data_IF_966747106915
#
_entry.id   IF_966747106915
#
_cell.length_a   1.000
_cell.length_b   1.000
_cell.length_c   1.000
_cell.angle_alpha   90.00
_cell.angle_beta   90.00
_cell.angle_gamma   90.00
#
_symmetry.space_group_name_H-M   'P 1'
#
loop_
_entity.id
_entity.type
_entity.pdbx_description
1 polymer ?
#
# COMPACT_ATOMS: atom_id res chain seq x y z
N UNK A 1 3.87 -12.60 8.75
CA UNK A 1 4.27 -11.05 8.93
C UNK A 1 3.42 -10.29 8.57
N UNK A 2 2.97 -9.02 8.54
CA UNK A 2 2.77 -7.87 7.63
C UNK A 2 3.75 -7.22 7.24
N UNK A 3 3.96 -7.03 6.16
CA UNK A 3 4.72 -6.11 5.85
C UNK A 3 3.77 -4.58 5.52
N UNK A 4 4.51 -3.56 5.61
CA UNK A 4 4.20 -2.40 5.29
C UNK A 4 5.04 -1.66 4.42
N UNK A 5 4.62 -0.77 3.51
CA UNK A 5 5.49 -0.18 2.50
C UNK A 5 4.89 1.24 2.11
N UNK A 6 5.65 2.51 2.86
CA UNK A 6 5.31 3.63 2.92
C UNK A 6 5.34 4.70 1.53
N UNK A 7 6.77 4.05 0.64
CA UNK A 7 6.87 4.68 -0.23
C UNK A 7 8.34 5.58 -0.09
N UNK A 8 8.78 6.10 -0.96
CA UNK A 8 9.81 6.82 -0.83
C UNK A 8 9.46 8.19 -0.91
N UNK A 9 8.26 8.85 -0.84
CA UNK A 9 8.00 9.95 -1.28
C UNK A 9 8.68 11.14 -0.37
N UNK A 10 8.91 12.21 -0.44
CA UNK A 10 9.52 13.40 0.91
C UNK A 10 8.78 13.75 2.03
N UNK A 11 6.98 13.76 1.64
CA UNK A 11 6.11 14.24 2.53
C UNK A 11 5.94 13.03 3.21
N UNK A 12 5.70 13.32 4.60
CA UNK A 12 5.38 12.11 5.68
C UNK A 12 4.20 11.43 5.49
N UNK A 13 3.70 10.08 6.01
CA UNK A 13 2.78 9.47 5.74
C UNK A 13 2.36 8.34 7.42
N UNK A 14 2.22 9.64 7.95
CA UNK A 14 2.34 8.73 9.39
C UNK A 14 0.90 8.28 9.81
N UNK A 15 -0.23 8.68 9.03
CA UNK A 15 -2.03 8.36 9.67
C UNK A 15 -1.72 6.43 9.33
N UNK A 16 -1.29 6.13 8.38
CA UNK A 16 -1.27 4.54 8.66
C UNK A 16 -0.76 3.89 9.28
N UNK A 17 0.34 4.42 10.20
CA UNK A 17 0.69 3.59 11.05
C UNK A 17 0.65 4.00 12.63
N UNK A 18 -0.44 5.02 12.93
CA UNK A 18 -1.39 5.09 13.92
C UNK A 18 -2.49 4.35 14.01
N UNK A 19 -2.83 3.86 12.97
CA UNK A 19 -4.03 2.97 12.62
C UNK A 19 -3.34 1.35 13.23
N UNK A 20 -2.11 1.29 12.62
CA UNK A 20 -1.81 -0.08 12.52
C UNK A 20 -1.03 -0.22 13.99
N UNK A 21 -0.46 0.65 14.74
CA UNK A 21 -0.18 0.05 15.77
C UNK A 21 -1.41 0.47 16.92
N UNK A 22 -2.47 0.90 16.56
CA UNK A 22 -3.67 0.73 17.26
C UNK A 22 -4.35 -0.76 16.78
N UNK A 23 -4.07 -1.26 15.59
CA UNK A 23 -4.66 -2.56 15.84
C UNK A 23 -4.11 -3.59 16.78
N UNK A 24 -2.59 -3.40 16.04
CA UNK A 24 -1.43 -4.37 17.15
C UNK A 24 -1.83 -4.42 18.91
N UNK A 25 -2.22 -3.13 19.59
CA UNK A 25 -2.73 -2.54 20.90
C UNK A 25 -3.36 -3.41 21.02
N UNK A 26 -4.63 -3.46 19.85
CA UNK A 26 -5.85 -4.23 20.51
C UNK A 26 -5.77 -5.56 19.89
N UNK A 27 -4.84 -6.24 19.60
CA UNK A 27 -4.74 -7.70 19.41
C UNK A 27 -5.38 -7.92 17.71
N UNK A 28 -5.86 -6.92 16.97
CA UNK A 28 -6.33 -7.02 16.15
C UNK A 28 -5.16 -7.54 14.69
N UNK A 29 -3.95 -7.39 15.27
CA UNK A 29 -3.10 -7.34 14.23
C UNK A 29 -1.99 -8.45 15.58
N UNK A 30 -2.28 -9.46 15.37
CA UNK A 30 -1.00 -10.25 16.38
C UNK A 30 0.70 -10.67 15.58
N UNK A 31 0.41 -10.67 14.13
CA UNK A 31 1.42 -11.38 13.43
C UNK A 31 2.46 -10.22 13.60
N UNK A 32 3.89 -10.24 13.72
CA UNK A 32 5.18 -9.26 13.52
C UNK A 32 4.40 -8.43 12.41
N UNK A 33 4.76 -6.93 12.78
CA UNK A 33 4.69 -5.73 11.59
C UNK A 33 5.89 -5.21 11.54
N UNK A 34 6.48 -5.45 10.40
CA UNK A 34 7.69 -4.57 9.53
C UNK A 34 7.14 -3.47 8.49
N UNK A 35 8.22 -2.44 8.84
CA UNK A 35 7.71 -1.29 8.23
C UNK A 35 8.76 -0.91 7.30
N UNK A 36 8.47 -0.36 5.84
CA UNK A 36 9.40 0.22 5.15
C UNK A 36 8.88 1.65 5.38
N UNK A 37 9.49 2.55 6.05
CA UNK A 37 8.87 4.09 6.56
C UNK A 37 9.19 4.72 5.43
N UNK A 38 10.39 4.94 4.50
CA UNK A 38 10.93 5.83 3.85
C UNK A 38 11.53 7.23 4.46
N UNK A 39 10.89 8.07 4.06
CA UNK A 39 11.12 9.74 4.64
C UNK A 39 10.38 9.90 6.01
N UNK A 40 9.20 9.03 6.03
CA UNK A 40 8.31 8.84 7.28
C UNK A 40 9.14 8.80 8.80
N UNK A 41 9.55 9.53 9.48
CA UNK A 41 9.85 9.42 11.10
C UNK A 41 8.64 8.85 11.87
N UNK A 42 8.57 8.10 13.00
CA UNK A 42 7.94 7.52 13.22
C UNK A 42 8.72 6.81 14.94
N UNK A 43 8.09 6.88 15.97
CA UNK A 43 8.65 6.20 17.07
C UNK A 43 7.24 5.23 17.89
N UNK A 44 7.66 3.49 17.53
CA UNK A 44 6.93 2.91 18.02
C UNK A 44 7.78 2.14 18.47
N UNK A 45 7.03 1.10 19.89
CA UNK A 45 7.49 0.16 20.23
C UNK A 45 6.87 -1.57 19.71
N UNK A 46 5.60 -1.11 18.80
CA UNK A 46 4.80 -2.08 18.59
C UNK A 46 5.25 -2.81 16.95
N UNK A 47 5.98 -1.61 16.03
CA UNK A 47 6.32 -1.77 14.83
C UNK A 47 7.78 -1.46 14.66
N UNK A 48 8.24 -2.86 13.47
CA UNK A 48 9.64 -2.45 13.35
C UNK A 48 9.55 -1.69 12.16
N UNK A 49 10.41 -0.50 12.11
CA UNK A 49 10.56 0.46 11.36
C UNK A 49 12.09 0.39 10.53
N UNK A 50 11.79 0.51 9.29
CA UNK A 50 13.32 0.60 8.60
C UNK A 50 13.08 1.55 7.68
N UNK A 51 13.92 2.42 7.51
CA UNK A 51 14.13 3.41 6.58
C UNK A 51 13.79 2.87 4.44
N UNK A 52 14.64 2.28 4.24
CA UNK A 52 15.00 1.71 3.03
C UNK A 52 15.18 0.18 3.35
N UNK A 53 15.08 -0.56 2.24
CA UNK A 53 15.54 -1.92 1.96
C UNK A 53 16.56 -2.07 0.62
N UNK A 54 17.37 -2.62 0.57
CA UNK A 54 17.84 -2.93 -0.64
C UNK A 54 16.80 -3.87 -1.50
N UNK A 55 16.77 -3.72 -3.13
CA UNK A 55 16.29 -4.13 -3.90
C UNK A 55 15.99 -6.08 -3.70
N UNK A 56 17.20 -6.85 -3.24
CA UNK A 56 17.37 -8.05 -2.67
C UNK A 56 16.29 -8.04 -1.28
N UNK A 57 16.34 -7.27 -0.62
CA UNK A 57 15.95 -6.83 1.08
C UNK A 57 14.37 -7.05 0.80
N UNK A 58 14.13 -5.63 0.13
CA UNK A 58 12.82 -5.52 0.04
C UNK A 58 12.11 -6.94 -0.68
N UNK A 59 12.47 -7.55 -1.81
CA UNK A 59 12.19 -8.82 -2.17
C UNK A 59 11.72 -9.76 -1.91
N UNK A 60 12.74 -10.17 -0.53
CA UNK A 60 12.64 -10.77 0.56
C UNK A 60 11.17 -10.42 1.81
N UNK A 61 11.15 -8.99 2.13
CA UNK A 61 10.17 -8.67 2.51
C UNK A 61 8.53 -8.92 2.12
N UNK A 62 8.75 -8.29 0.53
CA UNK A 62 7.37 -9.01 0.22
C UNK A 62 6.91 -10.51 0.04
N UNK A 63 8.24 -11.72 0.04
CA UNK A 63 8.34 -12.75 0.27
C UNK A 63 7.42 -13.61 1.10
N UNK A 64 7.97 -12.92 2.45
CA UNK A 64 7.59 -12.69 3.67
C UNK A 64 6.70 -12.92 4.58
N UNK A 65 6.00 -11.92 3.34
CA UNK A 65 4.95 -11.07 3.95
C UNK A 65 3.71 -12.35 3.58
N UNK A 66 2.49 -12.10 4.75
CA UNK A 66 0.96 -12.70 4.68
C UNK A 66 -0.02 -11.70 4.01
N UNK A 67 0.73 -10.84 4.29
CA UNK A 67 0.16 -9.28 3.94
C UNK A 67 0.42 -8.19 3.53
N UNK A 68 0.38 -7.74 2.53
CA UNK A 68 1.14 -6.30 2.53
C UNK A 68 0.18 -4.96 2.22
N UNK A 69 0.47 -4.27 3.23
CA UNK A 69 -0.70 -2.79 3.30
C UNK A 69 0.75 -1.71 2.56
N UNK A 70 0.36 -1.09 1.67
CA UNK A 70 1.20 -0.50 1.02
C UNK A 70 0.43 1.23 0.59
N UNK A 71 1.41 2.36 0.26
CA UNK A 71 0.25 3.20 -0.11
C UNK A 71 0.44 3.25 -1.26
N UNK A 72 -0.84 3.91 -2.34
CA UNK A 72 -1.74 3.35 -3.94
C UNK A 72 -0.48 3.94 -4.64
N UNK A 73 1.27 3.44 -4.38
CA UNK A 73 1.78 3.79 -5.44
C UNK A 73 1.97 2.35 -6.39
N UNK A 74 1.97 2.68 -7.86
CA UNK A 74 2.13 1.64 -8.82
C UNK A 74 3.02 0.32 -8.57
N UNK A 75 4.54 0.85 -8.48
CA UNK A 75 5.45 0.23 -7.72
C UNK A 75 5.16 -0.71 -6.71
N UNK A 76 4.61 -0.02 -5.92
CA UNK A 76 4.32 -1.30 -4.57
C UNK A 76 3.19 -2.24 -4.68
N UNK A 77 2.04 -1.78 -5.36
CA UNK A 77 1.44 -2.41 -5.49
C UNK A 77 1.36 -3.68 -6.24
N UNK A 78 2.19 -3.34 -7.57
CA UNK A 78 2.48 -3.97 -8.30
C UNK A 78 3.76 -5.31 -7.93
N UNK A 79 5.04 -5.24 -7.17
CA UNK A 79 5.25 -5.90 -6.58
C UNK A 79 4.44 -6.64 -5.85
N UNK A 80 3.81 -6.17 -5.08
CA UNK A 80 2.78 -7.35 -4.08
C UNK A 80 1.83 -8.22 -5.01
N UNK A 81 1.43 -7.97 -5.80
CA UNK A 81 0.47 -8.58 -6.65
C UNK A 81 1.68 -9.72 -7.31
N UNK A 82 2.96 -9.23 -8.00
CA UNK A 82 3.71 -9.99 -8.83
C UNK A 82 4.48 -11.34 -7.85
N UNK A 83 4.25 -11.30 -6.51
CA UNK A 83 4.82 -11.38 -5.18
C UNK A 83 3.64 -12.75 -5.01
N UNK A 84 2.20 -12.49 -5.01
CA UNK A 84 0.68 -13.32 -5.45
C UNK A 84 0.79 -13.23 -3.79
N UNK A 85 0.58 -11.72 -3.08
CA UNK A 85 0.28 -11.19 -2.09
C UNK A 85 -1.43 -10.74 -2.01
N UNK A 86 -1.82 -11.16 -0.46
CA UNK A 86 -2.73 -9.74 -0.22
C UNK A 86 -2.51 -8.50 -0.24
N UNK A 87 -3.36 -7.61 -0.86
CA UNK A 87 -2.64 -6.06 -0.38
C UNK A 87 -3.77 -4.99 -0.03
N UNK A 88 -3.33 -4.83 0.61
CA UNK A 88 -4.65 -3.40 0.73
C UNK A 88 -3.94 -2.25 0.77
N UNK A 89 -3.93 -1.64 0.07
CA UNK A 89 -3.72 -0.23 -0.19
C UNK A 89 -4.22 1.13 0.41
N UNK A 90 -3.48 2.25 0.34
CA UNK A 90 -3.98 3.14 1.15
C UNK A 90 -3.64 4.70 0.43
N UNK A 91 -3.92 5.71 -0.49
CA UNK A 91 -3.96 6.58 -1.01
C UNK A 91 -3.01 8.06 0.17
N UNK A 92 -2.11 8.27 -0.09
CA UNK A 92 -1.91 9.45 0.11
C UNK A 92 -2.24 10.77 -0.34
N UNK A 93 -2.74 11.52 0.76
CA UNK A 93 -3.61 13.12 0.42
C UNK A 93 -3.03 13.82 0.09
N UNK A 94 -3.10 14.90 -0.99
CA UNK A 94 -2.74 16.44 -0.64
C UNK A 94 -3.11 16.93 -0.02
N UNK A 95 -4.49 17.26 0.60
CA UNK A 95 -5.13 18.20 1.80
C UNK A 95 -4.98 17.74 3.17
N UNK A 96 -3.52 16.85 3.36
CA UNK A 96 -3.10 16.10 4.58
C UNK A 96 -1.74 16.30 4.30
N UNK A 97 -1.21 17.02 3.55
CA UNK A 97 0.28 17.53 3.43
C UNK A 97 1.12 15.77 3.44
N UNK A 98 0.62 14.97 2.37
CA UNK A 98 1.12 13.48 2.50
C UNK A 98 1.59 13.37 1.26
N UNK A 99 1.27 14.48 0.26
CA UNK A 99 1.29 14.34 -1.32
C UNK A 99 1.27 15.70 -1.78
N UNK A 100 1.89 15.97 -3.01
CA UNK A 100 1.53 17.64 -4.17
C UNK A 100 0.24 17.45 -4.08
N UNK A 101 -0.35 16.09 -4.86
CA UNK A 101 -1.70 15.96 -5.42
C UNK A 101 -1.97 14.79 -5.12
N UNK A 102 -3.56 14.20 -5.54
CA UNK A 102 -4.24 13.39 -5.23
C UNK A 102 -4.23 12.39 -6.17
N UNK A 103 -3.32 12.05 -7.41
CA UNK A 103 -3.28 11.19 -8.25
C UNK A 103 -3.19 9.76 -7.66
N UNK A 104 -3.13 9.49 -6.73
CA UNK A 104 -3.23 7.80 -5.86
C UNK A 104 -4.24 7.44 -5.78
N UNK A 105 -5.70 8.74 -5.24
CA UNK A 105 -6.91 8.20 -5.07
C UNK A 105 -7.16 7.55 -6.52
N UNK A 106 -6.84 8.03 -7.66
CA UNK A 106 -6.98 7.21 -9.11
C UNK A 106 -6.67 6.07 -9.17
N UNK A 107 -5.23 5.83 -9.02
CA UNK A 107 -4.52 4.37 -8.68
C UNK A 107 -5.73 3.52 -7.97
N UNK A 108 -5.42 3.83 -6.65
CA UNK A 108 -6.24 3.17 -6.01
C UNK A 108 -7.92 2.57 -6.52
N UNK A 109 -8.22 3.75 -6.79
CA UNK A 109 -9.58 3.16 -7.41
C UNK A 109 -9.62 2.45 -8.72
N UNK A 110 -8.23 2.39 -9.66
CA UNK A 110 -8.17 1.47 -10.91
C UNK A 110 -8.34 -0.04 -9.87
N UNK A 111 -6.93 -0.09 -8.96
CA UNK A 111 -6.62 -1.59 -8.73
C UNK A 111 -7.67 -1.98 -8.12
N UNK A 112 -8.79 -1.35 -7.28
CA UNK A 112 -9.29 -1.78 -6.13
C UNK A 112 -11.01 -2.13 -7.15
N UNK A 113 -11.10 -1.45 -8.08
CA UNK A 113 -12.74 -1.67 -9.12
C UNK A 113 -11.80 -3.15 -10.15
N UNK A 114 -10.76 -3.14 -10.31
CA UNK A 114 -10.06 -4.71 -10.89
C UNK A 114 -10.26 -5.36 -9.93
N UNK A 115 -10.50 -5.51 -8.89
CA UNK A 115 -10.52 -6.57 -7.67
C UNK A 115 -9.00 -7.13 -7.59
N UNK A 116 -7.77 -6.28 -7.36
CA UNK A 116 -6.42 -6.72 -7.51
C UNK A 116 -6.25 -6.20 -6.14
N UNK A 117 -6.96 -4.86 -5.25
CA UNK A 117 -6.13 -4.34 -3.70
C UNK A 117 -7.38 -4.51 -3.21
N UNK A 118 -7.42 -4.27 -1.89
CA UNK A 118 -8.54 -3.79 -1.09
C UNK A 118 -8.21 -2.43 -0.43
N UNK A 119 -9.33 -1.44 -1.06
CA UNK A 119 -9.00 -0.54 -0.67
C UNK A 119 -9.05 -0.24 0.73
N UNK A 120 -8.08 1.11 1.36
CA UNK A 120 -8.02 1.48 2.77
C UNK A 120 -8.54 3.35 2.78
N UNK A 121 -9.32 3.75 3.66
CA UNK A 121 -8.97 5.54 3.63
C UNK A 121 -8.18 5.85 4.72
N UNK A 122 -7.70 4.59 5.55
CA UNK A 122 -7.02 5.07 6.63
C UNK A 122 -7.99 5.82 7.60
N UNK A 123 -9.03 6.25 8.37
CA UNK A 123 -9.51 5.99 9.20
C UNK A 123 -10.41 5.09 9.84
N UNK A 124 -10.22 4.44 11.15
CA UNK A 124 -11.08 3.82 11.68
C UNK A 124 -12.10 2.57 10.93
N UNK A 125 -11.64 1.99 10.11
CA UNK A 125 -12.25 1.13 9.17
C UNK A 125 -11.07 0.35 8.97
N UNK A 126 -9.91 -0.33 9.48
CA UNK A 126 -8.71 -0.73 9.22
C UNK A 126 -9.14 -1.94 9.82
N UNK A 127 -10.17 -2.33 10.94
CA UNK A 127 -10.84 -3.72 11.46
C UNK A 127 -11.02 -4.46 10.00
N UNK A 128 -12.51 -4.02 9.66
CA UNK A 128 -12.80 -4.28 8.82
C UNK A 128 -12.44 -4.48 6.99
N UNK A 129 -11.31 -4.28 7.10
CA UNK A 129 -10.09 -3.93 5.76
C UNK A 129 -9.69 -5.31 6.13
N UNK A 130 -9.13 -5.58 6.99
CA UNK A 130 -8.66 -6.65 8.08
C UNK A 130 -9.26 -7.68 7.65
N UNK A 131 -10.80 -7.95 8.46
CA UNK A 131 -11.76 -9.20 8.26
C UNK A 131 -11.84 -9.31 6.83
N UNK A 132 -12.25 -8.65 6.12
CA UNK A 132 -12.45 -8.73 4.21
C UNK A 132 -10.52 -9.40 3.68
N UNK A 133 -10.13 -8.82 4.33
CA UNK A 133 -8.38 -9.29 3.72
C UNK A 133 -8.19 -10.77 4.30
N UNK A 134 -8.57 -11.64 5.00
CA UNK A 134 -8.98 -13.30 5.79
C UNK A 134 -9.44 -13.56 4.41
N UNK A 135 -10.81 -13.46 3.45
CA UNK A 135 -10.68 -14.20 2.66
C UNK A 135 -10.67 -13.82 1.38
N UNK A 136 -10.05 -12.78 1.66
CA UNK A 136 -9.53 -11.71 -0.23
C UNK A 136 -9.06 -12.82 -0.87
N UNK A 137 -9.70 -13.05 -2.04
CA UNK A 137 -8.58 -13.37 -3.41
C UNK A 137 -8.45 -12.47 -4.03
N UNK A 138 -7.17 -11.92 -4.49
CA UNK A 138 -7.13 -10.73 -5.73
C UNK A 138 -7.59 -11.54 -6.85
N UNK A 139 -8.17 -11.15 -7.79
CA UNK A 139 -8.77 -11.37 -9.18
C UNK A 139 -7.58 -11.67 -9.95
N UNK A 140 -6.73 -12.91 -9.17
CA UNK A 140 -5.45 -13.16 -9.83
C UNK A 140 -4.73 -12.36 -10.86
N UNK A 141 -3.64 -12.57 -11.52
CA UNK A 141 -2.23 -11.57 -12.09
C UNK A 141 -2.95 -12.29 -13.07
N UNK A 142 -4.09 -12.72 -13.67
CA UNK A 142 -4.38 -12.43 -14.94
C UNK A 142 -4.92 -11.16 -15.08
N UNK A 143 -3.20 -10.39 -15.34
CA UNK A 143 -3.16 -9.40 -15.56
C UNK A 143 -3.26 -9.42 -17.23
N UNK A 144 -4.21 -9.63 -17.89
CA UNK A 144 -4.09 -8.55 -18.78
C UNK A 144 -3.05 -7.56 -18.67
N UNK A 145 -1.93 -7.59 -19.15
CA UNK A 145 -0.70 -6.48 -18.95
C UNK A 145 -1.32 -5.70 -19.70
N UNK A 146 -1.76 -5.80 -20.79
CA UNK A 146 -2.54 -5.29 -21.89
C UNK A 146 -3.77 -4.14 -21.37
N UNK A 147 -4.70 -4.29 -20.57
CA UNK A 147 -5.58 -3.55 -19.96
C UNK A 147 -5.13 -2.46 -18.59
N UNK A 148 -4.07 -3.21 -17.76
CA UNK A 148 -3.13 -2.18 -16.65
C UNK A 148 -2.44 -1.22 -17.56
N UNK A 149 -1.65 -1.72 -18.72
CA UNK A 149 -0.40 -1.13 -19.53
C UNK A 149 -1.71 -0.50 -19.92
N UNK A 150 -2.81 -0.58 -20.21
CA UNK A 150 -3.28 0.72 -21.39
C UNK A 150 -4.14 1.82 -20.45
N UNK A 151 -4.82 1.25 -19.34
CA UNK A 151 -4.98 2.11 -18.50
C UNK A 151 -4.03 3.32 -17.68
N UNK A 152 -3.14 2.82 -17.68
CA UNK A 152 -1.92 3.62 -17.25
C UNK A 152 -1.26 4.81 -18.27
N UNK A 153 -1.29 3.83 -19.45
CA UNK A 153 -0.72 4.81 -20.48
C UNK A 153 -1.32 6.12 -20.70
N UNK A 154 -3.13 5.36 -20.80
CA UNK A 154 -3.79 6.58 -20.99
C UNK A 154 -4.21 7.61 -20.39
N UNK A 155 -3.84 7.24 -18.88
CA UNK A 155 -3.50 8.28 -17.21
C UNK A 155 -2.24 9.15 -17.74
N UNK A 156 -1.54 9.10 -18.14
CA UNK A 156 -0.22 9.40 -18.42
C UNK A 156 -0.42 10.32 -19.73
N UNK A 157 -0.70 10.00 -20.68
CA UNK A 157 -1.04 11.00 -21.96
C UNK A 157 -2.07 11.79 -21.96
N UNK A 158 -2.97 11.50 -20.68
CA UNK A 158 -4.03 12.14 -20.47
C UNK A 158 -2.76 13.69 -19.46
N UNK A 159 -2.13 13.15 -18.14
CA UNK A 159 -1.86 14.35 -18.22
C UNK A 159 -0.09 14.67 -18.22
N UNK A 160 0.79 14.18 -19.51
CA UNK A 160 1.45 14.86 -20.35
C UNK A 160 0.71 16.17 -20.91
N UNK A 161 -0.28 15.65 -21.59
CA UNK A 161 -1.12 17.30 -22.62
C UNK A 161 -1.62 18.49 -21.53
N UNK A 162 -1.39 18.06 -20.38
CA UNK A 162 -1.92 19.24 -19.69
C UNK A 162 -0.68 20.17 -18.91
N UNK A 163 0.87 20.07 -19.51
CA UNK A 163 1.71 20.78 -19.49
C UNK A 163 1.82 21.99 -20.73
#
# INVERSE_FOLDING_TARGET
MIFVVLGTWEMPFVRPLVEIEEAVRQGLIQQPVVVQSGRTTYASSYLKLVPFFNKKELEQMYEQATLVICQAGVGSIMLGLRKHKKVISIARLSRLDEHIDDHQLEILDVFSKSGAVLPWNGKGDLSDVLKRAENFVSAGYAFQEEAISRSILQFLDAHAKAR
#
